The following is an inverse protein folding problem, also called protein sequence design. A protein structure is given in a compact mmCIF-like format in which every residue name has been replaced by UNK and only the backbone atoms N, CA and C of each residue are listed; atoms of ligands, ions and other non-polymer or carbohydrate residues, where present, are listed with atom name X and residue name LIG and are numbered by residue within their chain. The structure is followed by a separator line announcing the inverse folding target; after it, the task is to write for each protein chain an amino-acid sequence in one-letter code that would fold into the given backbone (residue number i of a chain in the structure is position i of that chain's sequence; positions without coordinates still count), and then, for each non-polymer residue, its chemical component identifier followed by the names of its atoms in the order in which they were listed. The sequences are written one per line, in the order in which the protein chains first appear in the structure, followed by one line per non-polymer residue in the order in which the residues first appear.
data_IF_990234151820
#
_entry.id   IF_990234151820
#
_cell.length_a   1.000
_cell.length_b   1.000
_cell.length_c   1.000
_cell.angle_alpha   90.00
_cell.angle_beta   90.00
_cell.angle_gamma   90.00
#
_symmetry.space_group_name_H-M   'P 1'
#
loop_
_entity.id
_entity.type
_entity.pdbx_description
1 polymer ?
#
# COMPACT_ATOMS: atom_id res chain seq x y z
N UNK A 1 19.47 14.11 14.46
CA UNK A 1 19.67 14.40 13.13
C UNK A 1 20.83 13.53 12.95
N UNK A 2 21.56 12.91 14.08
CA UNK A 2 23.07 11.85 14.12
C UNK A 2 22.57 10.95 12.68
N UNK A 3 23.35 11.18 11.68
CA UNK A 3 23.67 9.76 10.75
C UNK A 3 24.22 8.66 11.05
N UNK A 4 24.17 7.51 10.72
CA UNK A 4 24.80 6.55 11.39
C UNK A 4 24.86 5.55 9.65
N UNK A 5 26.51 5.51 8.53
CA UNK A 5 26.21 4.76 8.05
C UNK A 5 26.36 3.20 8.26
N UNK A 6 25.77 2.25 8.09
CA UNK A 6 25.49 1.15 8.96
C UNK A 6 25.66 -0.05 7.69
N UNK A 7 26.40 -1.24 8.02
CA UNK A 7 25.74 -2.46 7.38
C UNK A 7 24.95 -3.79 8.08
N UNK A 8 24.35 -4.29 8.51
CA UNK A 8 24.22 -5.72 8.52
C UNK A 8 24.07 -7.02 8.50
N UNK A 9 24.04 -8.05 8.98
CA UNK A 9 23.20 -9.16 8.70
C UNK A 9 22.22 -9.68 9.51
N UNK A 10 20.80 -10.56 8.75
CA UNK A 10 19.88 -10.88 9.44
C UNK A 10 19.32 -12.10 9.42
N UNK A 11 18.98 -12.47 10.34
CA UNK A 11 18.01 -14.09 10.29
C UNK A 11 17.31 -14.07 11.28
N UNK A 12 16.00 -14.83 10.59
CA UNK A 12 15.03 -15.03 11.54
C UNK A 12 15.01 -16.17 13.04
N UNK A 13 16.39 -16.50 12.54
CA UNK A 13 16.96 -17.60 13.63
C UNK A 13 17.95 -16.97 14.25
N UNK A 14 17.75 -17.35 15.95
CA UNK A 14 19.03 -16.84 16.74
C UNK A 14 20.00 -17.75 16.81
N UNK A 15 19.82 -19.00 16.25
CA UNK A 15 21.32 -19.76 16.56
C UNK A 15 22.20 -19.12 15.13
N UNK A 16 21.34 -18.95 14.20
CA UNK A 16 22.44 -18.82 12.92
C UNK A 16 22.74 -17.34 12.93
N UNK A 17 22.15 -16.28 13.78
CA UNK A 17 22.67 -15.08 13.97
C UNK A 17 24.06 -14.97 14.43
N UNK A 18 23.91 -16.07 15.79
CA UNK A 18 24.95 -16.10 16.77
C UNK A 18 26.00 -16.72 16.20
N UNK A 19 26.34 -17.77 15.33
CA UNK A 19 26.85 -18.72 14.29
C UNK A 19 27.70 -17.50 13.44
N UNK A 20 27.24 -16.83 13.27
CA UNK A 20 27.57 -15.98 11.78
C UNK A 20 28.78 -14.48 13.29
N UNK A 21 28.11 -14.20 13.85
CA UNK A 21 28.85 -13.63 15.15
C UNK A 21 29.96 -14.42 15.28
N UNK A 22 30.03 -15.35 15.87
CA UNK A 22 31.13 -15.89 16.07
C UNK A 22 32.03 -16.07 15.08
N UNK A 23 31.50 -16.46 13.74
CA UNK A 23 32.74 -16.64 12.34
C UNK A 23 33.73 -14.95 12.47
N UNK A 24 32.45 -13.85 12.40
CA UNK A 24 32.97 -12.95 12.25
C UNK A 24 34.37 -12.86 13.27
N UNK A 25 33.86 -12.60 14.75
CA UNK A 25 35.20 -12.75 16.27
C UNK A 25 36.40 -13.54 15.22
N UNK A 26 36.07 -14.82 14.65
CA UNK A 26 37.05 -15.65 14.04
C UNK A 26 37.71 -14.90 12.66
N UNK A 27 37.78 -14.09 12.45
CA UNK A 27 38.09 -12.96 10.89
C UNK A 27 37.37 -13.44 10.20
N UNK A 28 36.11 -14.18 9.80
CA UNK A 28 35.52 -14.15 8.54
C UNK A 28 35.41 -12.66 7.91
N UNK A 29 35.34 -12.14 6.92
CA UNK A 29 34.60 -11.08 6.30
C UNK A 29 33.10 -10.52 6.54
N UNK A 30 32.39 -9.52 6.84
CA UNK A 30 31.14 -9.83 7.05
C UNK A 30 30.31 -9.57 5.38
N UNK A 31 31.15 -9.49 4.37
CA UNK A 31 30.71 -9.19 3.16
C UNK A 31 30.44 -10.74 2.43
N UNK A 32 31.56 -12.01 3.15
CA UNK A 32 31.07 -13.25 2.96
C UNK A 32 29.60 -13.99 3.41
N UNK A 33 29.36 -13.48 5.14
CA UNK A 33 28.22 -13.71 5.59
C UNK A 33 27.54 -12.89 5.50
N UNK A 34 27.20 -11.62 4.62
CA UNK A 34 26.08 -10.91 4.19
C UNK A 34 25.73 -11.72 2.84
N UNK A 35 26.31 -12.25 2.07
CA UNK A 35 25.90 -13.12 0.68
C UNK A 35 24.91 -14.37 1.10
N UNK A 36 25.48 -14.68 2.37
CA UNK A 36 24.49 -15.82 3.35
C UNK A 36 23.25 -15.34 3.37
N UNK A 37 23.24 -14.28 4.22
CA UNK A 37 22.29 -13.53 4.91
C UNK A 37 20.97 -12.86 3.87
N UNK A 38 21.49 -12.32 3.01
CA UNK A 38 20.69 -12.07 1.85
C UNK A 38 20.06 -12.63 0.65
N UNK A 39 19.11 -13.21 0.47
CA UNK A 39 18.68 -13.33 -1.08
C UNK A 39 18.04 -12.30 -1.94
N UNK A 40 18.14 -10.99 -1.19
CA UNK A 40 18.37 -9.65 -2.27
C UNK A 40 19.69 -9.53 -2.96
N UNK A 41 19.59 -9.04 -4.15
CA UNK A 41 20.95 -9.07 -4.99
C UNK A 41 22.14 -7.95 -4.45
N UNK A 42 21.13 -7.10 -4.20
CA UNK A 42 21.91 -5.57 -3.56
C UNK A 42 22.79 -5.69 -2.49
N UNK A 43 21.90 -5.96 -1.33
CA UNK A 43 22.45 -6.61 0.11
C UNK A 43 23.59 -7.77 -0.01
N UNK A 44 23.31 -8.65 -0.67
CA UNK A 44 24.46 -9.45 -0.97
C UNK A 44 25.36 -9.43 -1.65
N UNK A 45 25.31 -8.59 -2.64
CA UNK A 45 26.20 -7.66 -3.05
C UNK A 45 27.32 -6.70 -2.72
N UNK A 46 26.64 -5.88 -2.24
CA UNK A 46 27.39 -4.47 -1.11
C UNK A 46 27.92 -4.77 0.08
N UNK A 47 28.05 -6.13 0.74
CA UNK A 47 28.36 -6.62 1.81
C UNK A 47 27.22 -6.06 3.02
N UNK A 48 25.54 -6.10 2.51
CA UNK A 48 24.97 -5.85 3.87
C UNK A 48 24.93 -4.60 4.16
N UNK A 49 25.36 -3.70 3.18
CA UNK A 49 25.41 -2.23 3.58
C UNK A 49 23.60 -1.22 3.47
N UNK A 50 23.49 -0.44 4.26
CA UNK A 50 22.13 0.36 4.10
C UNK A 50 22.34 1.77 3.58
N UNK A 51 23.76 2.01 3.86
CA UNK A 51 24.01 3.39 3.60
C UNK A 51 24.05 4.43 4.86
N UNK A 52 23.62 5.94 4.25
CA UNK A 52 23.20 6.73 5.85
C UNK A 52 22.10 6.74 6.13
N UNK A 53 21.60 6.37 7.61
CA UNK A 53 20.68 5.33 8.41
C UNK A 53 20.48 7.17 9.10
N UNK A 54 19.49 7.26 9.40
CA UNK A 54 18.68 8.24 10.75
C UNK A 54 18.29 7.57 11.25
N UNK A 55 17.61 7.85 12.74
CA UNK A 55 17.29 6.90 13.68
C UNK A 55 15.78 6.24 13.55
N UNK A 56 14.61 7.83 12.73
CA UNK A 56 13.91 7.25 12.49
C UNK A 56 13.31 6.68 10.90
N UNK A 57 14.74 6.42 10.32
CA UNK A 57 14.65 5.29 9.18
C UNK A 57 15.21 3.94 9.79
N UNK A 58 15.00 3.41 10.45
CA UNK A 58 15.31 2.41 10.89
C UNK A 58 14.30 1.95 11.90
N UNK A 59 13.87 0.25 12.14
CA UNK A 59 13.29 0.22 13.31
C UNK A 59 13.98 0.59 14.89
N UNK A 60 13.31 0.59 15.73
CA UNK A 60 13.42 1.19 17.25
C UNK A 60 14.66 0.23 17.98
N UNK A 61 14.26 -0.72 18.05
CA UNK A 61 15.09 -1.87 18.43
C UNK A 61 16.70 -1.72 17.87
N UNK A 62 16.40 -1.84 16.10
CA UNK A 62 17.85 -1.76 15.31
C UNK A 62 18.33 -0.02 15.66
N UNK A 63 17.88 0.79 15.60
CA UNK A 63 18.07 2.14 15.91
C UNK A 63 18.48 2.74 17.04
N UNK A 64 18.24 2.27 17.81
CA UNK A 64 18.80 2.41 19.37
C UNK A 64 19.94 1.88 19.66
N UNK A 65 20.73 0.57 18.86
CA UNK A 65 21.34 -0.13 19.08
C UNK A 65 22.73 0.43 17.79
N UNK A 66 22.17 1.00 16.54
CA UNK A 66 23.10 1.50 15.75
C UNK A 66 23.58 2.64 16.41
N UNK A 67 22.99 3.92 16.81
CA UNK A 67 22.75 4.88 17.47
C UNK A 67 23.58 5.22 18.18
N UNK A 68 24.04 4.22 19.30
CA UNK A 68 24.94 4.42 20.37
C UNK A 68 26.44 3.74 20.09
N UNK A 69 26.57 2.34 18.81
CA UNK A 69 27.44 1.58 18.60
C UNK A 69 28.58 2.36 18.09
N UNK A 70 30.18 2.38 18.33
CA UNK A 70 31.24 3.07 17.97
C UNK A 70 31.81 2.50 16.54
N UNK A 71 31.60 3.53 15.41
CA UNK A 71 32.12 3.06 14.48
C UNK A 71 32.66 1.82 14.06
N UNK A 72 33.06 0.83 13.40
CA UNK A 72 33.92 -0.44 12.92
C UNK A 72 33.82 -1.44 13.92
N UNK A 73 32.59 -0.91 14.72
CA UNK A 73 32.43 -2.45 15.72
C UNK A 73 31.33 -3.29 15.51
N UNK A 74 31.09 -4.54 15.81
CA UNK A 74 29.74 -5.47 15.23
C UNK A 74 29.28 -5.21 17.04
N UNK A 75 27.48 -4.81 16.41
CA UNK A 75 26.73 -5.49 18.04
C UNK A 75 26.62 -7.01 18.11
N UNK A 76 26.18 -7.27 19.34
CA UNK A 76 25.43 -7.97 19.64
C UNK A 76 23.92 -8.36 18.71
N UNK A 77 23.73 -9.68 18.65
CA UNK A 77 22.19 -10.01 18.03
C UNK A 77 21.18 -9.15 18.86
N UNK A 78 21.03 -8.39 17.65
CA UNK A 78 19.26 -7.59 18.20
C UNK A 78 18.75 -7.51 17.58
N UNK A 79 17.07 -8.38 18.52
CA UNK A 79 15.80 -8.60 17.88
C UNK A 79 15.16 -7.30 17.59
N UNK A 80 14.43 -7.65 16.57
CA UNK A 80 13.38 -6.35 15.99
C UNK A 80 12.30 -7.61 15.92
N UNK A 81 10.83 -7.20 15.08
CA UNK A 81 10.06 -7.62 15.05
C UNK A 81 9.89 -8.58 13.38
N UNK A 82 11.00 -8.31 12.94
CA UNK A 82 11.57 -9.17 11.60
C UNK A 82 12.87 -10.45 12.25
N UNK A 83 13.03 -10.41 12.74
CA UNK A 83 14.23 -11.36 13.47
C UNK A 83 15.17 -10.53 14.22
N UNK A 84 16.50 -11.82 14.13
CA UNK A 84 17.69 -10.71 14.49
C UNK A 84 18.82 -10.43 13.09
N UNK A 85 19.41 -9.31 14.28
CA UNK A 85 20.07 -8.81 13.82
C UNK A 85 22.13 -8.54 13.66
N UNK A 86 22.74 -8.81 13.19
CA UNK A 86 24.05 -8.15 13.68
C UNK A 86 24.24 -6.85 13.04
N UNK A 87 25.15 -5.58 13.83
CA UNK A 87 24.87 -4.42 12.92
C UNK A 87 25.91 -4.31 13.38
N UNK A 88 26.53 -3.20 12.22
CA UNK A 88 27.99 -2.40 12.19
C UNK A 88 28.17 -0.58 11.78
N UNK A 89 28.00 -0.40 12.51
CA UNK A 89 29.06 1.50 12.24
C UNK A 89 29.70 1.75 11.37
N UNK A 90 29.30 1.61 10.25
CA UNK A 90 30.59 1.98 9.55
C UNK A 90 31.50 3.11 9.46
N UNK A 91 30.77 4.56 9.47
CA UNK A 91 30.74 5.51 10.06
C UNK A 91 29.90 6.24 10.91
N UNK A 92 30.16 7.50 10.96
CA UNK A 92 29.05 7.80 12.31
C UNK A 92 28.80 9.47 11.33
N UNK A 93 28.34 10.97 11.18
CA UNK A 93 28.27 11.71 10.74
C UNK A 93 27.05 12.89 11.96
N UNK A 94 27.60 13.61 12.80
CA UNK A 94 26.94 14.51 13.82
C UNK A 94 26.02 15.40 12.46
N UNK A 95 24.94 15.63 13.36
CA UNK A 95 24.18 16.99 12.47
C UNK A 95 25.10 18.20 12.45
N UNK A 96 25.22 18.44 11.69
CA UNK A 96 25.67 20.39 10.86
C UNK A 96 24.78 20.80 12.26
N UNK A 97 25.58 21.57 13.21
CA UNK A 97 24.37 22.32 13.78
C UNK A 97 23.37 23.00 13.21
N UNK A 98 21.99 23.22 13.16
CA UNK A 98 21.61 23.67 12.65
C UNK A 98 21.29 25.32 13.40
N UNK A 99 21.96 25.66 12.52
CA UNK A 99 21.82 27.38 12.57
C UNK A 99 20.65 27.61 13.20
N UNK A 100 19.85 28.63 13.94
CA UNK A 100 18.56 28.86 13.96
C UNK A 100 17.77 29.48 12.71
N UNK A 101 18.41 29.53 11.56
CA UNK A 101 17.87 29.70 10.64
C UNK A 101 17.45 28.55 9.98
N UNK A 102 18.57 27.49 10.03
CA UNK A 102 17.82 26.06 9.24
C UNK A 102 16.98 25.36 10.18
N UNK A 103 16.84 25.72 11.29
CA UNK A 103 15.96 25.08 12.01
C UNK A 103 14.55 25.71 11.80
N UNK A 104 14.27 26.88 11.88
CA UNK A 104 13.46 27.28 11.94
C UNK A 104 12.62 27.47 10.02
N UNK A 105 13.38 27.34 9.24
CA UNK A 105 13.23 26.67 7.59
C UNK A 105 12.37 25.20 7.85
N UNK A 106 13.01 24.33 9.07
CA UNK A 106 12.96 23.02 9.12
C UNK A 106 11.41 22.63 9.77
N UNK A 107 11.39 23.41 10.81
CA UNK A 107 10.52 23.03 11.74
C UNK A 107 9.19 22.81 11.16
N UNK A 108 8.72 23.42 10.27
CA UNK A 108 7.39 22.93 9.87
C UNK A 108 7.02 21.44 9.55
N UNK A 109 8.18 20.89 8.50
CA UNK A 109 8.81 19.95 8.77
C UNK A 109 8.52 18.81 9.45
N UNK A 110 9.51 19.55 10.26
CA UNK A 110 9.70 18.49 11.90
C UNK A 110 8.41 17.97 12.47
N UNK A 111 7.66 19.11 12.49
CA UNK A 111 6.29 19.22 13.48
C UNK A 111 5.41 18.25 12.72
N UNK A 112 5.53 18.14 11.66
CA UNK A 112 4.54 17.27 10.37
C UNK A 112 4.90 16.22 10.54
N UNK A 113 6.33 15.61 10.37
CA UNK A 113 6.74 13.89 10.83
C UNK A 113 6.38 13.65 12.44
N UNK A 114 6.87 14.42 13.16
CA UNK A 114 6.01 14.13 14.93
C UNK A 114 4.92 13.83 14.79
N UNK A 115 3.88 14.87 14.29
CA UNK A 115 2.55 14.57 14.22
C UNK A 115 2.23 13.11 13.94
N UNK A 116 2.87 13.13 12.89
CA UNK A 116 2.18 11.70 11.64
C UNK A 116 2.94 10.34 12.67
N UNK A 117 3.78 10.11 13.24
CA UNK A 117 4.71 9.26 14.02
C UNK A 117 3.56 9.80 15.30
N UNK A 118 3.65 10.76 16.30
CA UNK A 118 2.29 10.38 17.35
C UNK A 118 0.96 9.70 17.25
N UNK A 119 0.29 10.42 15.78
CA UNK A 119 -0.68 9.80 15.25
C UNK A 119 -0.54 8.59 14.85
N UNK A 120 0.08 7.55 13.81
CA UNK A 120 0.41 6.27 13.87
C UNK A 120 1.09 5.62 15.14
N UNK A 121 1.33 6.05 16.29
CA UNK A 121 1.87 5.15 17.25
C UNK A 121 0.10 4.90 17.73
N UNK A 122 -0.53 6.40 18.07
CA UNK A 122 -1.79 6.46 18.99
C UNK A 122 -2.55 4.93 17.93
N UNK A 123 -2.73 5.43 16.68
CA UNK A 123 -3.74 4.63 15.76
C UNK A 123 -3.15 3.30 15.50
N UNK A 124 -1.84 3.07 16.31
CA UNK A 124 -1.24 1.06 16.12
C UNK A 124 -2.03 0.47 17.76
N UNK A 125 -1.87 1.37 18.97
CA UNK A 125 -2.31 1.49 19.72
C UNK A 125 -4.09 0.85 19.83
N UNK A 126 -4.43 2.07 19.74
CA UNK A 126 -5.73 2.09 19.65
C UNK A 126 -6.36 0.79 18.77
N UNK A 127 -6.01 0.59 17.14
CA UNK A 127 -6.00 -1.05 16.65
C UNK A 127 -6.20 -2.18 17.73
N UNK A 128 -4.73 -1.84 18.28
CA UNK A 128 -4.25 -3.45 19.15
C UNK A 128 -5.53 -3.38 20.23
N UNK A 129 -5.74 -2.64 20.76
CA UNK A 129 -6.87 -2.56 22.29
C UNK A 129 -8.49 -3.35 21.50
N UNK A 130 -8.74 -2.28 20.27
CA UNK A 130 -9.95 -2.26 20.09
C UNK A 130 -10.17 -3.97 19.16
N UNK A 131 -9.44 -4.27 18.45
CA UNK A 131 -9.47 -5.70 17.82
C UNK A 131 -8.73 -6.87 18.65
N UNK A 132 -7.91 -6.49 19.51
CA UNK A 132 -7.88 -7.09 20.88
C UNK A 132 -8.74 -7.59 21.52
N UNK A 133 -9.96 -6.94 21.85
CA UNK A 133 -10.88 -7.01 22.74
C UNK A 133 -11.92 -8.07 22.36
N UNK A 134 -12.25 -7.81 20.79
CA UNK A 134 -13.01 -8.79 20.28
C UNK A 134 -12.02 -10.05 20.14
N UNK A 135 -10.74 -10.03 19.64
CA UNK A 135 -10.37 -11.60 19.66
C UNK A 135 -10.51 -12.45 18.62
N UNK A 136 -10.31 -12.21 17.15
CA UNK A 136 -10.85 -12.71 16.11
C UNK A 136 -10.07 -13.97 15.77
N UNK A 137 -10.30 -15.31 15.37
CA UNK A 137 -10.23 -16.11 15.55
C UNK A 137 -10.47 -16.97 14.16
N UNK A 138 -9.30 -17.25 12.64
CA UNK A 138 -10.47 -17.57 11.93
C UNK A 138 -10.74 -19.17 12.33
N UNK A 139 -12.07 -19.55 11.49
CA UNK A 139 -12.35 -21.22 11.67
C UNK A 139 -12.14 -22.15 10.50
N UNK A 140 -10.97 -22.77 10.92
CA UNK A 140 -10.53 -23.74 10.29
C UNK A 140 -11.74 -24.46 8.90
N UNK A 141 -12.42 -25.13 9.42
CA UNK A 141 -13.30 -25.65 8.65
C UNK A 141 -14.18 -24.58 7.77
N UNK A 142 -14.70 -23.07 8.05
CA UNK A 142 -15.07 -22.29 7.17
C UNK A 142 -13.72 -21.76 5.96
N UNK A 143 -12.90 -21.69 6.62
CA UNK A 143 -11.78 -21.10 5.95
C UNK A 143 -11.10 -22.26 4.54
N UNK A 144 -11.52 -24.02 4.96
CA UNK A 144 -11.08 -24.58 4.34
C UNK A 144 -12.29 -24.85 3.17
N UNK A 145 -13.19 -24.97 3.44
CA UNK A 145 -14.83 -24.95 2.48
C UNK A 145 -14.68 -23.72 1.56
N UNK A 146 -14.13 -22.43 2.05
CA UNK A 146 -14.09 -21.21 1.04
C UNK A 146 -12.95 -20.97 0.07
N UNK A 147 -11.82 -21.20 0.77
CA UNK A 147 -10.81 -21.82 -0.10
C UNK A 147 -10.73 -22.08 -1.32
N UNK A 148 -11.37 -23.95 -1.08
CA UNK A 148 -11.25 -24.48 -1.94
C UNK A 148 -12.51 -24.43 -3.01
N UNK A 149 -13.49 -23.37 -2.44
CA UNK A 149 -14.37 -23.37 -3.35
C UNK A 149 -13.61 -22.20 -4.36
N UNK A 150 -12.72 -21.30 -4.17
CA UNK A 150 -12.12 -20.31 -4.57
C UNK A 150 -11.18 -20.73 -5.45
N UNK A 151 -10.62 -21.62 -5.48
CA UNK A 151 -9.18 -22.42 -6.17
C UNK A 151 -9.99 -24.04 -6.73
N UNK A 152 -10.14 -24.42 -6.98
CA UNK A 152 -11.16 -25.30 -7.42
C UNK A 152 -12.06 -24.98 -8.53
N UNK A 153 -11.37 -24.77 -9.91
CA UNK A 153 -11.90 -24.34 -11.00
C UNK A 153 -13.43 -25.90 -11.29
N UNK A 154 -14.35 -25.37 -11.90
CA UNK A 154 -15.55 -26.75 -12.52
C UNK A 154 -15.00 -27.41 -13.42
N UNK A 155 -13.96 -27.47 -13.40
CA UNK A 155 -13.10 -28.55 -14.63
C UNK A 155 -11.96 -29.72 -14.54
N UNK A 156 -11.46 -29.63 -12.56
CA UNK A 156 -10.98 -30.86 -12.93
C UNK A 156 -9.46 -30.59 -12.92
N UNK A 157 -8.58 -29.64 -14.03
CA UNK A 157 -7.60 -29.67 -13.89
C UNK A 157 -6.35 -29.16 -12.98
N UNK A 158 -5.89 -29.13 -12.47
CA UNK A 158 -5.14 -28.32 -11.66
C UNK A 158 -4.71 -26.94 -12.32
N UNK A 159 -4.72 -26.14 -11.26
CA UNK A 159 -5.32 -24.51 -11.12
C UNK A 159 -3.89 -24.43 -11.84
N UNK A 160 -3.83 -24.27 -13.18
CA UNK A 160 -2.69 -23.19 -13.90
C UNK A 160 -4.00 -21.73 -13.95
N UNK A 161 -4.20 -21.62 -12.33
CA UNK A 161 -4.63 -20.15 -12.35
C UNK A 161 -4.05 -19.16 -13.19
N UNK A 162 -4.23 -18.24 -13.90
CA UNK A 162 -3.69 -17.71 -14.66
C UNK A 162 -4.11 -15.71 -13.45
N UNK A 163 -3.80 -16.58 -12.43
CA UNK A 163 -4.47 -15.07 -11.33
C UNK A 163 -3.00 -14.16 -11.12
N UNK A 164 -3.82 -13.36 -11.90
CA UNK A 164 -3.47 -12.05 -12.52
C UNK A 164 -4.09 -10.79 -11.94
N UNK A 165 -5.46 -11.53 -11.68
CA UNK A 165 -6.83 -10.58 -11.83
C UNK A 165 -7.80 -11.06 -10.55
N UNK A 166 -9.21 -10.40 -10.22
CA UNK A 166 -9.65 -10.21 -8.68
C UNK A 166 -11.10 -10.80 -9.16
N UNK A 167 -11.50 -11.70 -8.67
CA UNK A 167 -12.84 -12.54 -8.73
C UNK A 167 -14.29 -11.73 -9.40
N UNK A 168 -14.22 -11.93 -10.65
CA UNK A 168 -15.25 -11.58 -11.44
C UNK A 168 -16.91 -11.52 -10.54
N UNK A 169 -17.93 -11.00 -11.56
CA UNK A 169 -19.07 -11.06 -10.76
C UNK A 169 -19.47 -12.82 -11.10
N UNK A 170 -19.43 -13.05 -12.23
CA UNK A 170 -19.85 -14.12 -12.37
C UNK A 170 -18.74 -15.58 -12.17
N UNK A 171 -17.27 -15.04 -11.50
CA UNK A 171 -16.95 -16.63 -10.98
C UNK A 171 -17.49 -16.77 -9.48
N UNK A 172 -17.75 -14.96 -8.67
CA UNK A 172 -18.38 -14.95 -7.47
C UNK A 172 -19.48 -15.53 -7.53
N UNK A 173 -20.12 -15.50 -7.96
CA UNK A 173 -21.72 -16.01 -8.60
C UNK A 173 -21.40 -17.41 -8.49
N UNK A 174 -20.39 -18.13 -8.86
CA UNK A 174 -19.91 -19.72 -9.31
C UNK A 174 -19.91 -19.92 -7.63
N UNK A 175 -18.90 -19.08 -7.05
CA UNK A 175 -18.89 -19.65 -6.04
C UNK A 175 -19.51 -19.41 -4.81
N UNK A 176 -20.26 -18.60 -4.79
CA UNK A 176 -21.87 -18.26 -4.06
C UNK A 176 -22.64 -19.88 -4.43
N UNK A 177 -22.81 -20.25 -5.13
CA UNK A 177 -23.22 -21.60 -5.79
C UNK A 177 -23.33 -22.87 -5.60
N UNK A 178 -21.58 -22.91 -5.31
CA UNK A 178 -20.91 -24.47 -4.95
C UNK A 178 -21.30 -23.80 -3.46
N UNK A 179 -20.88 -22.80 -2.55
CA UNK A 179 -21.45 -22.55 -1.69
C UNK A 179 -22.27 -22.98 -0.66
N UNK A 180 -23.29 -22.87 -1.76
CA UNK A 180 -25.03 -22.60 -1.19
C UNK A 180 -25.30 -23.07 0.14
N UNK A 181 -25.10 -24.67 0.61
CA UNK A 181 -25.41 -24.60 1.83
C UNK A 181 -24.15 -24.45 3.32
N UNK A 182 -23.27 -23.88 2.53
CA UNK A 182 -22.15 -23.45 3.52
C UNK A 182 -22.44 -21.94 3.83
N UNK A 183 -23.19 -21.23 3.13
CA UNK A 183 -22.91 -19.80 2.82
C UNK A 183 -23.27 -19.22 4.52
N UNK A 184 -23.65 -19.77 5.80
CA UNK A 184 -23.91 -19.62 7.11
C UNK A 184 -22.65 -20.07 8.16
N UNK A 185 -21.93 -20.83 7.29
CA UNK A 185 -21.27 -21.68 7.97
C UNK A 185 -20.13 -20.63 8.80
N UNK A 186 -19.55 -20.42 10.16
CA UNK A 186 -18.50 -19.61 10.29
C UNK A 186 -17.11 -19.61 9.69
N UNK A 187 -16.96 -18.26 9.21
CA UNK A 187 -15.17 -18.42 8.74
C UNK A 187 -14.79 -17.39 9.72
N UNK A 188 -15.25 -16.94 10.49
CA UNK A 188 -14.37 -16.08 11.70
C UNK A 188 -15.15 -15.94 12.75
N UNK A 189 -14.65 -16.64 14.00
CA UNK A 189 -15.23 -16.66 15.27
C UNK A 189 -14.95 -14.90 15.78
N UNK A 190 -15.16 -14.28 16.96
CA UNK A 190 -14.92 -13.60 17.84
C UNK A 190 -16.19 -13.58 18.95
N UNK A 191 -14.89 -12.76 20.10
CA UNK A 191 -16.33 -12.20 21.26
C UNK A 191 -17.27 -10.95 21.17
N UNK A 192 -18.35 -12.07 21.04
CA UNK A 192 -19.66 -11.24 20.46
C UNK A 192 -20.35 -11.86 19.48
N UNK A 193 -19.59 -12.44 18.64
CA UNK A 193 -20.38 -13.24 17.78
C UNK A 193 -19.58 -13.94 16.61
N UNK A 194 -20.13 -14.38 15.41
CA UNK A 194 -19.48 -14.72 14.15
C UNK A 194 -19.79 -14.30 12.99
N UNK A 195 -18.24 -14.17 11.79
CA UNK A 195 -18.79 -13.57 10.41
C UNK A 195 -18.30 -14.68 9.51
N UNK A 196 -19.65 -15.09 9.13
CA UNK A 196 -19.83 -16.13 7.66
C UNK A 196 -19.51 -16.32 6.73
N UNK A 197 -19.24 -17.13 5.86
CA UNK A 197 -18.92 -17.77 4.20
C UNK A 197 -19.09 -16.17 3.68
N UNK A 198 -20.62 -16.17 3.89
CA UNK A 198 -21.72 -15.29 3.06
C UNK A 198 -21.32 -14.02 3.31
N UNK A 199 -20.92 -13.60 4.33
CA UNK A 199 -20.85 -12.27 5.33
C UNK A 199 -19.72 -11.88 4.12
N UNK A 200 -18.09 -12.52 4.16
CA UNK A 200 -17.39 -12.34 3.53
C UNK A 200 -17.51 -12.27 1.39
N UNK A 201 -18.33 -13.24 1.12
CA UNK A 201 -18.68 -13.61 -0.19
C UNK A 201 -19.50 -12.11 -0.86
N UNK A 202 -20.49 -11.29 0.30
CA UNK A 202 -21.40 -10.24 -0.05
C UNK A 202 -20.24 -9.15 0.02
N UNK A 203 -19.46 -8.90 0.87
CA UNK A 203 -18.72 -8.37 0.77
C UNK A 203 -17.84 -7.45 -0.29
N UNK A 204 -17.37 -9.19 -1.18
CA UNK A 204 -16.79 -9.17 -2.23
C UNK A 204 -17.25 -8.37 -3.44
N UNK A 205 -18.91 -8.71 -3.28
CA UNK A 205 -20.08 -8.65 -4.00
C UNK A 205 -20.05 -6.76 -4.59
N UNK A 206 -19.75 -5.73 -3.42
CA UNK A 206 -19.85 -4.55 -3.13
C UNK A 206 -18.89 -3.93 -3.33
N UNK A 207 -17.49 -4.57 -3.37
CA UNK A 207 -16.47 -4.02 -4.42
C UNK A 207 -16.06 -3.90 -5.38
N UNK A 208 -15.77 -3.03 -6.70
CA UNK A 208 -15.06 -2.83 -7.40
C UNK A 208 -13.97 -3.99 -7.93
N UNK A 209 -14.49 -4.34 -9.07
CA UNK A 209 -13.57 -5.53 -9.29
C UNK A 209 -11.86 -5.05 -9.28
N UNK A 210 -11.97 -3.65 -9.29
CA UNK A 210 -10.09 -3.19 -9.03
C UNK A 210 -9.47 -3.64 -8.16
N UNK A 211 -10.76 -3.09 -6.93
CA UNK A 211 -10.60 -2.76 -5.06
C UNK A 211 -10.74 -4.21 -5.00
N UNK A 212 -11.60 -5.46 -5.21
CA UNK A 212 -11.66 -7.00 -5.25
C UNK A 212 -10.26 -7.37 -4.80
N UNK A 213 -9.93 -8.35 -3.37
CA UNK A 213 -8.46 -8.55 -3.56
C UNK A 213 -8.27 -10.14 -4.06
N UNK A 214 -6.39 -9.69 -4.16
CA UNK A 214 -6.16 -11.08 -4.96
C UNK A 214 -5.06 -11.62 -4.14
N UNK A 215 -5.34 -12.94 -3.85
CA UNK A 215 -4.50 -13.95 -3.42
C UNK A 215 -4.32 -15.08 -3.98
N UNK A 216 -2.59 -15.56 -3.75
CA UNK A 216 -2.45 -16.42 -4.49
C UNK A 216 -1.87 -18.11 -3.76
N UNK A 217 -2.21 -17.70 -2.63
CA UNK A 217 -1.71 -18.88 -1.65
C UNK A 217 -3.27 -18.93 0.18
N UNK A 218 -2.96 -19.84 0.46
CA UNK A 218 -3.72 -19.59 1.88
C UNK A 218 -3.03 -18.79 2.89
N UNK A 219 -2.08 -18.15 2.74
CA UNK A 219 -1.19 -17.35 3.61
C UNK A 219 -1.78 -16.26 2.96
N UNK A 220 -1.87 -16.20 2.31
CA UNK A 220 -1.83 -14.59 1.47
C UNK A 220 -3.77 -14.33 1.64
N UNK A 221 -4.53 -14.76 1.60
CA UNK A 221 -6.39 -15.31 1.58
C UNK A 221 -6.27 -14.81 3.36
N UNK A 222 -5.38 -15.54 4.12
CA UNK A 222 -5.40 -15.55 5.44
C UNK A 222 -4.89 -14.06 6.22
N UNK A 223 -4.01 -13.44 5.32
CA UNK A 223 -3.53 -12.31 6.06
C UNK A 223 -4.63 -11.05 5.17
N UNK A 224 -5.11 -11.36 4.04
CA UNK A 224 -6.47 -10.26 3.60
C UNK A 224 -7.81 -10.42 4.35
N UNK A 225 -8.13 -12.05 4.70
CA UNK A 225 -8.69 -12.02 6.12
C UNK A 225 -8.87 -10.98 7.07
N UNK A 226 -7.74 -11.13 7.69
CA UNK A 226 -7.16 -10.63 9.24
C UNK A 226 -7.37 -9.32 8.96
N UNK A 227 -7.23 -8.60 7.76
CA UNK A 227 -7.03 -6.76 7.41
C UNK A 227 -8.65 -6.79 7.27
N UNK A 228 -9.08 -7.10 6.17
CA UNK A 228 -10.49 -7.24 6.13
C UNK A 228 -11.86 -7.31 7.50
N UNK A 229 -11.36 -8.48 8.45
CA UNK A 229 -12.19 -7.86 9.69
C UNK A 229 -12.18 -7.06 10.30
N UNK A 230 -10.77 -6.82 10.34
CA UNK A 230 -10.31 -4.90 10.98
C UNK A 230 -11.11 -4.29 10.40
N UNK A 231 -11.18 -4.02 9.45
CA UNK A 231 -11.39 -2.88 8.34
C UNK A 231 -13.07 -3.29 8.58
N UNK A 232 -13.54 -4.12 9.09
CA UNK A 232 -15.06 -4.09 8.91
C UNK A 232 -14.89 -3.44 10.29
N UNK A 233 -14.89 -4.12 11.22
CA UNK A 233 -15.10 -3.77 12.68
C UNK A 233 -14.49 -2.20 12.96
N UNK A 234 -13.68 -1.47 12.39
CA UNK A 234 -13.26 -0.20 12.51
C UNK A 234 -14.81 0.43 11.84
N UNK A 235 -15.07 -0.08 10.73
CA UNK A 235 -15.86 1.04 10.16
C UNK A 235 -17.59 0.78 10.76
N UNK A 236 -18.39 -0.46 10.99
CA UNK A 236 -19.00 -0.29 11.82
C UNK A 236 -18.52 0.18 13.05
N UNK A 237 -17.94 0.57 13.96
CA UNK A 237 -17.11 1.23 15.29
C UNK A 237 -17.07 3.03 14.38
N UNK A 238 -16.91 3.31 13.34
CA UNK A 238 -17.32 4.81 12.75
C UNK A 238 -18.60 4.89 12.69
N UNK A 239 -19.55 4.16 12.19
CA UNK A 239 -20.62 4.33 11.88
C UNK A 239 -21.09 4.21 12.92
N UNK A 240 -21.23 3.73 14.03
CA UNK A 240 -21.73 4.09 15.60
C UNK A 240 -21.42 4.91 15.99
N UNK A 241 -20.37 5.63 15.29
CA UNK A 241 -19.87 7.12 16.23
C UNK A 241 -20.85 8.17 15.53
N UNK A 242 -21.01 7.94 14.59
CA UNK A 242 -21.54 8.93 13.12
C UNK A 242 -20.50 9.72 12.88
N UNK A 243 -19.33 8.81 12.21
CA UNK A 243 -18.27 9.22 11.75
C UNK A 243 -18.58 9.83 10.26
N UNK A 244 -19.16 9.21 9.66
CA UNK A 244 -19.57 9.50 8.58
C UNK A 244 -20.57 11.13 8.12
N UNK A 245 -20.56 11.79 9.39
CA UNK A 245 -21.17 12.68 9.28
C UNK A 245 -20.09 14.09 9.45
N UNK A 246 -18.75 13.46 9.78
CA UNK A 246 -17.72 14.48 10.20
C UNK A 246 -17.78 15.20 8.39
N UNK A 247 -17.15 16.63 8.57
CA UNK A 247 -16.69 17.05 7.55
C UNK A 247 -15.75 16.73 6.62
N UNK A 248 -14.46 16.14 7.07
CA UNK A 248 -13.66 15.37 6.48
C UNK A 248 -13.77 14.43 5.68
N UNK A 249 -14.92 13.52 6.53
CA UNK A 249 -15.26 12.30 5.50
C UNK A 249 -16.04 12.72 4.50
N UNK A 250 -17.18 13.38 5.24
CA UNK A 250 -17.93 13.28 4.32
C UNK A 250 -17.22 14.26 2.33
N UNK A 251 -16.10 15.43 2.90
CA UNK A 251 -15.37 15.39 1.42
C UNK A 251 -14.51 14.64 1.15
N UNK A 252 -13.86 13.56 1.35
CA UNK A 252 -13.38 12.55 1.04
C UNK A 252 -14.23 11.52 0.39
N UNK A 253 -15.22 11.40 0.80
CA UNK A 253 -16.32 10.52 0.57
C UNK A 253 -17.07 10.97 -1.59
N UNK A 254 -17.15 12.05 -1.06
CA UNK A 254 -17.67 13.18 -2.40
C UNK A 254 -16.60 12.87 -3.36
N UNK A 255 -15.09 13.49 -3.08
CA UNK A 255 -14.30 13.19 -4.14
C UNK A 255 -13.80 11.54 -4.72
N UNK A 256 -13.99 10.71 -3.72
CA UNK A 256 -14.02 9.66 -3.88
C UNK A 256 -15.12 9.08 -5.37
N UNK A 257 -15.97 9.61 -4.99
CA UNK A 257 -17.38 9.08 -5.56
C UNK A 257 -17.35 10.00 -6.77
N UNK A 258 -16.80 11.34 -7.10
CA UNK A 258 -16.31 11.91 -8.43
C UNK A 258 -15.48 11.25 -9.33
N UNK A 259 -13.98 11.07 -8.35
CA UNK A 259 -13.32 9.73 -9.20
C UNK A 259 -13.28 8.90 -9.82
N UNK A 260 -14.52 7.95 -8.92
CA UNK A 260 -14.66 6.67 -9.31
C UNK A 260 -16.40 7.04 -10.36
N UNK A 261 -16.93 7.96 -10.60
CA UNK A 261 -17.89 8.25 -11.50
C UNK A 261 -16.99 8.69 -12.97
N UNK A 262 -15.77 9.32 -12.35
CA UNK A 262 -14.91 9.35 -14.05
C UNK A 262 -14.69 8.04 -14.31
N UNK A 263 -14.47 7.46 -13.43
CA UNK A 263 -13.20 5.89 -13.94
C UNK A 263 -14.83 4.80 -14.45
N UNK A 264 -15.97 5.20 -14.01
CA UNK A 264 -17.01 4.33 -14.78
C UNK A 264 -16.98 4.66 -16.09
N UNK A 265 -17.59 6.19 -16.38
CA UNK A 265 -17.63 6.94 -17.18
C UNK A 265 -16.48 6.63 -18.67
N UNK A 266 -15.53 6.63 -18.21
CA UNK A 266 -14.28 6.25 -18.75
C UNK A 266 -13.86 4.55 -19.53
N UNK A 267 -14.53 4.00 -18.73
CA UNK A 267 -14.82 2.38 -18.95
C UNK A 267 -15.74 2.02 -19.82
N UNK A 268 -16.97 2.62 -19.68
CA UNK A 268 -17.91 3.08 -20.64
C UNK A 268 -17.82 3.33 -21.67
N UNK A 269 -17.23 4.12 -22.30
CA UNK A 269 -16.73 5.32 -23.45
C UNK A 269 -15.50 4.17 -24.04
N UNK A 270 -14.72 3.76 -23.52
CA UNK A 270 -13.22 2.80 -23.90
C UNK A 270 -13.62 1.64 -25.14
N UNK A 271 -14.70 1.08 -24.85
CA UNK A 271 -15.55 -0.07 -25.46
C UNK A 271 -15.64 0.62 -27.00
N UNK A 272 -16.29 2.07 -27.27
CA UNK A 272 -16.32 2.76 -28.27
C UNK A 272 -15.45 3.32 -28.86
N UNK A 273 -14.00 3.32 -28.60
CA UNK A 273 -12.66 3.52 -28.91
C UNK A 273 -12.39 2.53 -30.09
N UNK A 274 -12.78 3.21 -31.68
CA UNK A 274 -12.32 2.72 -32.05
C UNK A 274 -10.77 2.33 -32.24
N UNK A 275 -10.01 1.46 -32.29
CA UNK A 275 -8.75 1.25 -31.97
C UNK A 275 -7.75 1.46 -33.17
N UNK A 276 -6.89 2.31 -34.08
CA UNK A 276 -6.51 2.56 -35.55
C UNK A 276 -6.09 1.28 -35.75
N UNK A 277 -5.90 0.64 -36.61
CA UNK A 277 -5.48 -0.78 -36.97
C UNK A 277 -3.24 -0.10 -36.97
N UNK A 278 -3.20 0.83 -37.58
CA UNK A 278 -1.93 1.09 -37.39
C UNK A 278 -1.39 1.50 -35.44
N UNK A 279 -2.30 1.82 -35.00
CA UNK A 279 -2.10 1.56 -32.98
C UNK A 279 -2.15 0.59 -33.23
N UNK A 280 -2.57 -0.67 -33.26
CA UNK A 280 -2.22 -1.79 -32.85
C UNK A 280 -1.09 -2.79 -33.45
N UNK A 281 -0.79 -2.10 -34.37
CA UNK A 281 -0.07 -2.91 -35.21
C UNK A 281 1.70 -2.33 -34.36
N UNK A 282 1.17 -1.18 -34.01
CA UNK A 282 2.40 -0.27 -33.56
C UNK A 282 2.73 -1.53 -31.74
N UNK A 283 1.47 -1.38 -31.16
CA UNK A 283 2.15 -2.53 -29.91
C UNK A 283 2.61 -3.86 -30.21
N UNK A 284 1.81 -4.60 -31.18
CA UNK A 284 2.07 -5.95 -31.56
C UNK A 284 3.52 -6.07 -31.99
N UNK A 285 4.10 -5.08 -32.70
CA UNK A 285 5.32 -5.25 -33.42
C UNK A 285 6.55 -4.42 -32.34
N UNK A 286 6.31 -4.72 -31.22
CA UNK A 286 7.39 -4.41 -29.90
C UNK A 286 7.48 -3.24 -29.75
N UNK A 287 6.75 -1.85 -30.21
CA UNK A 287 6.70 -0.69 -29.90
C UNK A 287 7.80 0.33 -30.59
N UNK A 288 8.35 -0.65 -31.89
CA UNK A 288 9.39 0.17 -32.48
C UNK A 288 9.08 1.67 -32.97
N UNK A 289 10.26 2.53 -33.10
CA UNK A 289 10.37 3.77 -33.04
C UNK A 289 10.18 4.38 -34.95
N UNK A 290 10.57 3.08 -35.50
CA UNK A 290 10.14 3.13 -36.95
C UNK A 290 8.41 3.05 -37.42
N UNK A 291 7.67 2.30 -36.61
CA UNK A 291 6.38 1.88 -36.61
C UNK A 291 5.17 3.02 -35.74
N UNK A 292 6.06 3.84 -35.13
CA UNK A 292 5.08 5.07 -34.40
C UNK A 292 4.13 5.88 -35.74
N UNK A 293 2.40 5.29 -35.66
CA UNK A 293 1.67 6.49 -36.76
C UNK A 293 1.79 7.32 -36.62
N UNK A 294 1.78 8.31 -38.11
CA UNK A 294 1.76 9.90 -38.05
C UNK A 294 0.39 10.38 -37.10
N UNK A 295 -0.59 9.49 -37.67
CA UNK A 295 -1.53 10.11 -36.80
C UNK A 295 -2.17 10.33 -35.18
N UNK A 296 -1.34 9.33 -34.60
CA UNK A 296 -1.09 8.98 -33.34
C UNK A 296 0.11 8.80 -32.98
N UNK A 297 1.12 9.91 -32.66
CA UNK A 297 2.57 9.86 -32.29
C UNK A 297 2.33 10.28 -30.97
N UNK A 298 1.60 10.24 -29.82
CA UNK A 298 1.63 9.62 -28.51
C UNK A 298 1.61 8.30 -28.38
N UNK A 299 1.34 7.37 -28.93
CA UNK A 299 1.42 5.75 -28.62
C UNK A 299 2.77 5.78 -27.61
N UNK A 300 3.77 6.43 -28.33
CA UNK A 300 5.03 6.62 -27.59
C UNK A 300 5.11 6.75 -26.23
N UNK A 301 4.45 6.85 -25.65
CA UNK A 301 3.99 7.30 -24.41
C UNK A 301 3.71 6.47 -23.54
N UNK A 302 3.65 5.48 -24.46
CA UNK A 302 2.27 4.31 -23.57
C UNK A 302 2.98 2.74 -23.48
N UNK A 303 2.73 2.28 -22.73
CA UNK A 303 3.85 1.06 -22.27
C UNK A 303 2.62 -0.18 -23.41
N UNK A 304 1.19 0.37 -22.93
CA UNK A 304 0.20 -1.01 -23.39
C UNK A 304 -0.83 -0.13 -24.34
N UNK A 305 -1.21 -1.02 -25.34
CA UNK A 305 -2.15 -0.72 -25.98
C UNK A 305 -3.57 -0.29 -25.32
N UNK A 306 -3.86 -1.11 -24.20
CA UNK A 306 -4.92 -0.73 -22.79
C UNK A 306 -4.50 0.98 -22.39
N UNK A 307 -2.82 1.29 -22.15
CA UNK A 307 -3.26 2.67 -21.91
C UNK A 307 -3.47 3.54 -22.34
N UNK A 308 -2.80 3.31 -24.33
CA UNK A 308 -3.15 4.42 -24.90
C UNK A 308 -4.73 4.53 -25.41
N UNK A 309 -5.59 3.36 -25.42
CA UNK A 309 -6.95 3.48 -25.19
C UNK A 309 -7.68 4.66 -24.31
N UNK A 310 -7.36 4.01 -23.19
CA UNK A 310 -7.57 4.70 -21.73
C UNK A 310 -7.35 6.94 -22.15
N UNK A 311 -6.14 6.72 -22.45
CA UNK A 311 -5.69 7.85 -22.44
C UNK A 311 -7.08 8.99 -24.06
N UNK A 312 -7.24 7.77 -24.56
CA UNK A 312 -7.86 8.82 -25.90
C UNK A 312 -9.43 8.79 -25.15
N UNK A 313 -9.79 8.22 -24.27
CA UNK A 313 -11.27 8.13 -23.89
C UNK A 313 -11.03 8.96 -23.07
N UNK A 314 -9.96 9.68 -22.25
CA UNK A 314 -10.06 10.58 -21.23
C UNK A 314 -10.32 11.76 -22.12
N UNK A 315 -9.31 11.93 -23.46
CA UNK A 315 -8.93 12.75 -24.18
C UNK A 315 -10.44 13.16 -24.89
N UNK A 316 -11.13 12.43 -24.94
CA UNK A 316 -12.61 12.26 -26.04
C UNK A 316 -13.86 12.84 -24.92
N UNK A 317 -13.71 12.51 -23.63
CA UNK A 317 -14.58 12.95 -22.82
C UNK A 317 -13.90 14.61 -22.25
N UNK A 318 -12.79 14.83 -22.37
CA UNK A 318 -12.53 16.18 -22.00
C UNK A 318 -12.99 17.24 -22.98
N UNK A 319 -12.52 17.10 -24.37
CA UNK A 319 -13.16 17.48 -25.57
C UNK A 319 -15.20 17.44 -25.23
N UNK A 320 -15.66 16.53 -25.13
CA UNK A 320 -16.93 16.70 -24.89
C UNK A 320 -17.76 17.97 -23.74
N UNK A 321 -16.80 17.51 -22.84
CA UNK A 321 -17.23 18.52 -22.06
C UNK A 321 -16.60 19.84 -22.24
N UNK A 322 -15.29 20.08 -23.54
CA UNK A 322 -15.57 21.85 -23.66
C UNK A 322 -16.65 22.29 -24.47
N UNK A 323 -16.81 21.18 -25.32
CA UNK A 323 -18.07 21.29 -26.05
C UNK A 323 -19.54 21.97 -25.88
N UNK A 324 -20.43 20.65 -24.95
CA UNK A 324 -21.21 21.05 -24.57
C UNK A 324 -21.44 21.77 -23.30
N UNK A 325 -22.14 22.74 -23.03
CA UNK A 325 -22.10 23.64 -21.80
C UNK A 325 -21.65 23.08 -20.70
N UNK A 326 -20.51 23.29 -19.91
CA UNK A 326 -19.84 22.99 -18.73
C UNK A 326 -20.43 23.93 -18.05
N UNK A 327 -21.14 23.53 -17.20
CA UNK A 327 -21.80 24.18 -16.19
C UNK A 327 -20.29 25.11 -15.56
N UNK A 328 -20.46 26.67 -15.91
CA UNK A 328 -19.23 27.50 -15.36
C UNK A 328 -19.24 27.25 -13.75
N UNK A 329 -18.18 26.83 -13.30
CA UNK A 329 -18.22 26.63 -11.96
C UNK A 329 -17.64 27.75 -11.47
N UNK A 330 -18.87 28.43 -11.11
CA UNK A 330 -18.82 29.69 -10.54
C UNK A 330 -18.13 29.37 -8.98
N UNK A 331 -17.00 30.32 -9.07
CA UNK A 331 -16.41 30.35 -7.60
C UNK A 331 -17.39 30.86 -6.94
N UNK A 332 -17.93 30.88 -6.00
CA UNK A 332 -18.14 31.40 -5.22
C UNK A 332 -17.34 32.41 -4.33
N UNK A 333 -16.91 33.58 -4.90
CA UNK A 333 -16.07 34.49 -4.48
C UNK A 333 -16.52 34.86 -2.91
N UNK A 334 -18.33 34.97 -2.56
CA UNK A 334 -18.16 35.62 -1.21
C UNK A 334 -17.69 34.35 -0.34
N UNK A 335 -18.25 33.12 -0.31
CA UNK A 335 -17.69 32.16 0.73
C UNK A 335 -15.99 31.81 0.35
N UNK A 336 -15.35 32.07 -0.89
CA UNK A 336 -13.97 32.26 -1.04
C UNK A 336 -12.85 33.30 -0.02
N UNK A 337 -13.98 34.93 -0.56
CA UNK A 337 -13.26 35.65 0.47
C UNK A 337 -14.05 35.70 2.37
N UNK A 338 -14.88 35.09 2.52
CA UNK A 338 -15.05 34.40 3.66
C UNK A 338 -14.15 33.47 4.36
N UNK A 339 -14.14 32.04 3.78
CA UNK A 339 -12.61 31.47 4.02
C UNK A 339 -11.91 31.98 4.32
N UNK A 340 -11.21 33.18 3.47
CA UNK A 340 -9.76 33.89 3.27
C UNK A 340 -9.83 34.85 4.78
N UNK A 341 -10.74 35.69 5.07
CA UNK A 341 -11.11 36.59 5.92
C UNK A 341 -11.25 35.78 7.52
N UNK A 342 -11.04 33.82 7.61
CA UNK A 342 -11.08 33.02 8.56
C UNK A 342 -9.41 32.97 8.65
N UNK A 343 -8.52 33.50 7.13
CA UNK A 343 -7.26 33.00 7.66
C UNK A 343 -6.36 34.11 8.54
N UNK A 344 -6.18 33.68 9.66
CA UNK A 344 -5.16 34.23 10.81
C UNK A 344 -4.12 34.51 9.38
N UNK A 345 -3.85 36.15 9.53
CA UNK A 345 -2.25 35.86 8.95
C UNK A 345 -1.15 35.89 9.55
N UNK A 346 -1.43 36.29 10.92
CA UNK A 346 -0.20 36.25 11.81
C UNK A 346 0.17 34.48 12.30
N UNK A 347 -0.97 33.85 12.15
CA UNK A 347 -0.47 32.07 12.34
C UNK A 347 -0.38 31.57 10.84
N UNK A 348 0.69 31.54 10.08
CA UNK A 348 0.55 30.95 8.81
C UNK A 348 -0.51 29.36 8.75
N UNK A 349 -1.48 29.17 8.23
CA UNK A 349 -1.64 28.26 8.30
C UNK A 349 -1.48 27.61 6.52
N UNK A 350 -1.31 26.77 6.50
CA UNK A 350 -0.54 25.52 5.33
C UNK A 350 -1.89 25.03 4.22
N UNK A 351 -1.65 26.17 3.35
CA UNK A 351 -2.41 25.31 2.35
C UNK A 351 -1.88 24.28 1.50
N UNK A 352 -2.46 23.34 0.66
CA UNK A 352 -2.10 21.95 -0.02
C UNK A 352 -1.83 22.40 -1.28
N UNK A 353 -1.43 21.96 -2.03
CA UNK A 353 -1.30 21.42 -3.36
C UNK A 353 -1.34 19.64 -3.46
N UNK A 354 -2.62 19.44 -4.39
CA UNK A 354 -3.01 18.41 -4.91
C UNK A 354 -1.47 17.55 -5.44
N UNK A 355 -1.82 16.13 -5.05
CA UNK A 355 -1.43 14.92 -5.17
C UNK A 355 0.71 14.55 -5.79
N UNK A 356 0.87 13.42 -5.75
CA UNK A 356 1.26 12.82 -6.41
C UNK A 356 1.20 11.22 -5.35
N UNK A 357 1.03 10.25 -6.24
CA UNK A 357 0.39 8.99 -5.75
C UNK A 357 1.74 8.18 -5.37
N UNK A 358 1.87 7.42 -4.41
CA UNK A 358 2.59 6.14 -4.54
C UNK A 358 1.65 4.71 -4.22
#
# INVERSE_FOLDING_TARGET
NTEVRVRHLFSPDYRQIVAWQDSLQNGVPFARLAKQAFRDSTLSANGGELGWQKSGDLEEEFAAVAMQLPPNTVSNPVKTRFGFHLIEVLDRREPQILTESVFESQRPSLEKRLRRKREQVAANQFISEFIGDKNPQPVEQGFRQLWNALTKNASGEQPRMQFRNSLDDQQLATVKVQLAKNLGDPLVQYSGGAISIGDYLASLSQMPLGDRPKFQSPRQFSDHLGIWVRNRFLLEKARKSGLENHPRVTREMHDFATEFAFLLYLRDEIPGISIPDSVAAYFENGRKAADIPAGNPDVRNHHTLQSWAWSEANRRLHSKLRTENAPEIRIDEALLQQENALIDWENRIRMFMIRKPS
#
